data_IF_826615791051
#
_entry.id   IF_826615791051
#
_cell.length_a   1.000
_cell.length_b   1.000
_cell.length_c   1.000
_cell.angle_alpha   90.00
_cell.angle_beta   90.00
_cell.angle_gamma   90.00
#
_symmetry.space_group_name_H-M   'P 1'
#
loop_
_entity.id
_entity.type
_entity.pdbx_description
1 polymer ?
#
# COMPACT_ATOMS: atom_id res chain seq x y z
N UNK A 1 -4.99 -6.42 -4.11
CA UNK A 1 -5.45 -6.83 -3.20
C UNK A 1 -4.32 -7.73 -2.57
N UNK A 2 -4.27 -8.37 -1.36
CA UNK A 2 -3.32 -9.61 -1.49
C UNK A 2 -3.65 -10.43 -0.33
N UNK A 3 -3.06 -11.96 -0.73
CA UNK A 3 -4.12 -13.12 -0.53
C UNK A 3 -3.02 -13.76 0.33
N UNK A 4 -3.36 -14.00 1.80
CA UNK A 4 -2.84 -15.71 2.24
C UNK A 4 -3.89 -16.51 2.27
N UNK A 5 -3.23 -17.71 1.62
CA UNK A 5 -3.91 -18.29 1.45
C UNK A 5 -3.87 -19.52 2.17
N UNK A 6 -4.63 -20.42 3.29
CA UNK A 6 -4.50 -21.79 3.84
C UNK A 6 -3.79 -23.04 2.81
N UNK A 7 -2.94 -23.90 3.24
CA UNK A 7 -3.08 -24.78 2.25
C UNK A 7 -4.32 -25.86 2.51
N UNK A 8 -4.82 -26.12 1.27
CA UNK A 8 -5.92 -26.52 0.62
C UNK A 8 -6.28 -26.83 -0.82
N UNK A 9 -7.45 -26.85 -1.16
CA UNK A 9 -8.05 -26.99 -2.23
C UNK A 9 -7.59 -25.84 -3.58
N UNK A 10 -7.73 -24.69 -2.71
CA UNK A 10 -7.77 -23.38 -3.06
C UNK A 10 -6.32 -22.90 -2.95
N UNK A 11 -5.26 -23.77 -2.73
CA UNK A 11 -3.98 -23.34 -2.98
C UNK A 11 -3.08 -24.14 -3.74
N UNK A 12 -3.94 -25.07 -4.14
CA UNK A 12 -3.64 -26.54 -4.89
C UNK A 12 -3.68 -26.03 -6.55
N UNK A 13 -5.38 -25.22 -6.49
CA UNK A 13 -5.78 -24.63 -7.32
C UNK A 13 -4.66 -22.82 -7.60
N UNK A 14 -4.60 -22.40 -6.67
CA UNK A 14 -3.96 -21.31 -6.65
C UNK A 14 -2.75 -21.18 -7.02
N UNK A 15 -1.76 -22.00 -6.52
CA UNK A 15 -0.26 -22.35 -7.01
C UNK A 15 0.35 -23.73 -7.17
N UNK A 16 -0.28 -24.12 -8.16
CA UNK A 16 0.34 -25.41 -8.40
C UNK A 16 1.36 -25.19 -9.85
N UNK A 17 2.08 -24.92 -9.15
CA UNK A 17 3.12 -24.43 -10.96
C UNK A 17 3.39 -25.64 -11.93
N UNK A 18 3.97 -25.57 -12.39
CA UNK A 18 4.12 -24.09 -13.41
C UNK A 18 2.78 -22.73 -13.62
N UNK A 19 1.43 -23.13 -13.79
CA UNK A 19 0.12 -22.99 -13.71
C UNK A 19 -0.18 -21.81 -12.72
N UNK A 20 -0.62 -20.59 -12.40
CA UNK A 20 -1.24 -20.33 -11.43
C UNK A 20 -2.58 -19.35 -11.92
N UNK A 21 -4.05 -19.52 -11.64
CA UNK A 21 -5.35 -18.80 -12.12
C UNK A 21 -5.06 -16.85 -11.90
N UNK A 22 -3.90 -16.77 -10.61
CA UNK A 22 -4.07 -14.87 -10.87
C UNK A 22 -3.63 -14.56 -12.14
N UNK A 23 -4.44 -13.58 -12.15
CA UNK A 23 -3.77 -12.29 -13.31
C UNK A 23 -4.19 -10.66 -13.05
N UNK A 24 -2.87 -10.17 -14.11
CA UNK A 24 -3.56 -8.99 -13.72
C UNK A 24 -4.37 -8.24 -14.64
N UNK A 25 -4.57 -7.11 -13.98
CA UNK A 25 -5.45 -6.09 -14.93
C UNK A 25 -5.07 -5.45 -16.11
N UNK A 26 -5.26 -4.47 -16.86
CA UNK A 26 -4.87 -4.15 -17.97
C UNK A 26 -4.07 -2.80 -17.76
N UNK A 27 -3.65 -2.35 -16.40
CA UNK A 27 -2.59 -1.63 -15.50
C UNK A 27 -1.74 -2.48 -14.88
N UNK A 28 -1.30 -3.75 -14.88
CA UNK A 28 -0.76 -4.48 -14.47
C UNK A 28 -0.43 -4.86 -13.45
N UNK A 29 -1.54 -4.41 -12.73
CA UNK A 29 -1.77 -4.93 -11.04
C UNK A 29 -2.81 -6.00 -10.97
N UNK A 30 -2.39 -7.20 -9.95
CA UNK A 30 -3.35 -8.08 -9.87
C UNK A 30 -3.23 -8.74 -8.16
N UNK A 31 -3.85 -9.66 -7.82
CA UNK A 31 -3.65 -10.10 -6.44
C UNK A 31 -2.21 -10.41 -6.55
N UNK A 32 -1.39 -10.19 -5.08
CA UNK A 32 -0.27 -10.74 -4.70
C UNK A 32 -0.54 -12.03 -3.82
N UNK A 33 0.04 -13.12 -3.94
CA UNK A 33 -0.47 -14.57 -3.66
C UNK A 33 0.21 -15.33 -2.79
N UNK A 34 0.46 -15.71 -1.82
CA UNK A 34 1.60 -16.24 -0.83
C UNK A 34 0.77 -17.49 -0.14
N UNK A 35 1.09 -18.77 -0.13
CA UNK A 35 0.37 -19.85 0.43
C UNK A 35 1.65 -20.16 1.73
N UNK A 36 1.23 -19.82 3.39
CA UNK A 36 2.43 -20.70 4.00
C UNK A 36 2.10 -21.93 4.78
N UNK A 37 1.39 -22.26 5.33
CA UNK A 37 1.17 -23.13 5.51
C UNK A 37 -0.79 -23.70 6.38
N UNK A 38 -1.47 -24.65 6.54
CA UNK A 38 -2.57 -25.58 7.11
C UNK A 38 -2.66 -24.50 7.89
N UNK A 39 -1.98 -24.56 8.96
CA UNK A 39 -2.24 -23.80 10.43
C UNK A 39 -2.57 -22.50 10.38
N UNK A 40 -1.41 -21.67 10.04
CA UNK A 40 -1.25 -20.31 10.52
C UNK A 40 -2.12 -19.77 9.30
N UNK A 41 -2.55 -19.80 8.47
CA UNK A 41 -2.91 -18.88 7.53
C UNK A 41 -3.76 -17.05 8.29
N UNK A 42 -3.95 -17.15 9.51
CA UNK A 42 -4.68 -15.87 10.52
C UNK A 42 -3.22 -15.03 10.69
N UNK A 43 -2.49 -16.23 11.43
CA UNK A 43 -1.24 -15.00 11.77
C UNK A 43 -0.42 -14.62 10.45
N UNK A 44 -0.30 -15.43 9.34
CA UNK A 44 0.64 -15.18 8.44
C UNK A 44 -0.42 -14.12 7.88
N UNK A 45 -1.45 -14.23 7.52
CA UNK A 45 -2.50 -13.18 6.97
C UNK A 45 -2.26 -11.66 8.04
N UNK A 46 -2.30 -11.66 9.22
CA UNK A 46 -1.96 -10.68 10.27
C UNK A 46 -0.49 -10.08 10.12
N UNK A 47 0.64 -11.12 9.53
CA UNK A 47 2.15 -10.44 9.55
C UNK A 47 1.93 -9.52 8.19
N UNK A 48 1.10 -9.85 7.30
CA UNK A 48 1.03 -9.29 5.81
C UNK A 48 0.32 -7.97 6.60
N UNK A 49 -0.76 -7.49 7.14
CA UNK A 49 -1.15 -6.57 7.36
C UNK A 49 -0.37 -6.07 7.93
N UNK A 50 0.13 -6.36 9.01
CA UNK A 50 1.23 -5.30 9.75
C UNK A 50 2.41 -4.48 8.99
N UNK A 51 2.87 -5.12 8.56
CA UNK A 51 4.12 -4.91 7.21
C UNK A 51 3.63 -3.90 6.40
N UNK A 52 2.43 -4.15 5.55
CA UNK A 52 2.01 -3.18 4.87
C UNK A 52 1.53 -1.54 5.25
N UNK A 53 0.96 -1.87 6.77
CA UNK A 53 0.85 -0.35 8.05
C UNK A 53 2.24 -0.09 8.11
N UNK A 54 2.99 -0.77 8.35
CA UNK A 54 4.38 -0.13 8.14
C UNK A 54 5.00 0.76 7.46
N UNK A 55 5.24 -0.14 6.32
CA UNK A 55 5.30 0.71 5.06
C UNK A 55 4.62 1.61 4.50
N UNK A 56 3.27 1.84 4.33
CA UNK A 56 2.39 3.00 4.50
C UNK A 56 3.02 3.94 5.78
N UNK A 57 2.99 4.10 6.61
CA UNK A 57 3.41 4.92 7.77
C UNK A 57 4.96 5.02 7.41
N UNK A 58 5.84 4.61 7.05
CA UNK A 58 7.23 4.70 6.50
C UNK A 58 7.10 6.11 5.58
N UNK A 59 6.21 5.39 4.52
CA UNK A 59 5.93 6.27 3.26
C UNK A 59 5.59 7.76 3.62
N UNK A 60 4.82 7.73 4.19
CA UNK A 60 4.55 9.46 5.06
C UNK A 60 5.41 9.55 5.38
N UNK A 61 5.86 9.38 6.59
CA UNK A 61 7.17 10.08 7.64
C UNK A 61 7.97 10.18 6.40
N UNK A 62 8.45 9.62 5.40
CA UNK A 62 9.74 10.10 4.08
C UNK A 62 8.65 11.37 3.03
N UNK A 63 7.66 11.02 2.63
CA UNK A 63 6.71 12.28 2.30
C UNK A 63 7.00 13.33 2.83
N UNK A 64 6.87 13.24 4.50
CA UNK A 64 6.52 14.73 5.63
C UNK A 64 8.31 15.27 5.56
N UNK A 65 9.32 14.39 5.60
CA UNK A 65 10.44 14.79 5.01
C UNK A 65 11.07 15.65 4.19
N UNK A 66 10.41 15.16 3.01
CA UNK A 66 11.08 15.96 1.67
C UNK A 66 10.06 17.00 1.26
N UNK A 67 9.18 16.78 1.52
CA UNK A 67 7.84 18.09 1.75
C UNK A 67 7.28 18.77 3.02
N UNK A 68 7.83 19.20 4.03
CA UNK A 68 7.06 19.65 5.18
C UNK A 68 5.79 20.68 5.03
N UNK A 69 4.57 20.29 5.68
CA UNK A 69 3.32 20.89 4.82
C UNK A 69 3.27 22.60 5.15
N UNK A 70 4.59 22.77 5.78
CA UNK A 70 4.70 24.86 6.15
C UNK A 70 5.66 24.74 4.91
N UNK A 71 5.93 24.51 3.69
CA UNK A 71 6.96 24.83 2.67
C UNK A 71 6.28 25.55 2.02
N UNK A 72 5.26 25.68 2.00
CA UNK A 72 3.87 26.76 0.72
C UNK A 72 3.43 28.44 1.28
N UNK A 73 4.75 28.51 2.38
CA UNK A 73 4.04 29.88 2.66
C UNK A 73 5.53 31.19 2.69
N UNK A 74 5.62 31.01 1.28
CA UNK A 74 6.16 32.60 0.91
C UNK A 74 6.39 32.58 -0.77
N UNK A 75 5.44 33.75 -0.98
CA UNK A 75 5.22 34.19 -1.94
C UNK A 75 3.94 34.62 -2.63
N UNK A 76 3.15 35.45 -1.43
CA UNK A 76 1.95 36.14 -2.14
C UNK A 76 2.67 37.62 -0.95
N UNK A 77 3.15 38.52 -1.80
CA UNK A 77 3.24 39.83 -1.21
C UNK A 77 2.26 40.13 -0.82
N UNK A 78 1.70 40.95 0.65
CA UNK A 78 0.48 41.37 0.88
C UNK A 78 1.11 42.61 0.97
N UNK A 79 0.56 43.12 -0.23
CA UNK A 79 0.38 44.27 -0.68
C UNK A 79 -0.70 44.78 0.16
N UNK A 80 0.00 45.99 1.59
CA UNK A 80 -0.62 46.93 1.90
C UNK A 80 -1.60 47.78 1.35
N UNK A 81 -2.74 47.85 1.64
CA UNK A 81 -3.63 48.96 2.11
C UNK A 81 -3.11 50.44 2.31
N UNK A 82 -3.70 51.16 1.03
CA UNK A 82 -3.93 52.66 1.02
C UNK A 82 -5.37 53.14 0.19
N UNK A 83 -6.37 53.40 1.16
CA UNK A 83 -7.32 54.56 0.83
C UNK A 83 -7.14 55.84 0.10
N UNK A 84 -7.89 56.45 -0.49
CA UNK A 84 -9.93 56.56 -0.58
C UNK A 84 -10.20 57.16 -1.97
N UNK A 85 -11.41 57.44 -2.33
CA UNK A 85 -12.25 58.47 -2.80
C UNK A 85 -13.69 57.82 -2.80
#
# INVERSE_FOLDING_TARGET
>A
MVVANATGCSSIYGGNLPTTPWAKNKEGRGPAWANSLFEDNAEFGLGMRLAITKHAKQALSLLEAVHPPNSRKSSRPRSRMTKPA
#
